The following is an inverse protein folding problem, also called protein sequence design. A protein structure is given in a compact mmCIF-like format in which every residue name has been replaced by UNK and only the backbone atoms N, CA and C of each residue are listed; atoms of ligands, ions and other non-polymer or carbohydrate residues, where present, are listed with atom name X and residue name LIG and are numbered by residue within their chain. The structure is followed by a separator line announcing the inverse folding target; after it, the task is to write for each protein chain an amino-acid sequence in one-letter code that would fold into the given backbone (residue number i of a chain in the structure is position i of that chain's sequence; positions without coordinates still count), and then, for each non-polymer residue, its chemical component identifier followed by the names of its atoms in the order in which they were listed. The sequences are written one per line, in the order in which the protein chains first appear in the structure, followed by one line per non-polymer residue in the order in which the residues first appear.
data_IF_709830018561
#
_entry.id   IF_709830018561
#
_cell.length_a   1.000
_cell.length_b   1.000
_cell.length_c   1.000
_cell.angle_alpha   90.00
_cell.angle_beta   90.00
_cell.angle_gamma   90.00
#
_symmetry.space_group_name_H-M   'P 1'
#
loop_
_entity.id
_entity.type
_entity.pdbx_description
1 polymer ?
#
# COMPACT_ATOMS: atom_id res chain seq x y z
N UNK A 1 4.10 5.65 -8.60
CA UNK A 1 4.96 5.12 -7.67
C UNK A 1 5.86 4.29 -8.00
N UNK A 2 6.78 3.78 -7.64
CA UNK A 2 7.69 3.02 -8.30
C UNK A 2 7.59 2.00 -8.74
N UNK A 3 7.71 0.87 -9.91
CA UNK A 3 7.08 -0.10 -10.07
C UNK A 3 7.18 -1.63 -9.00
N UNK A 4 8.49 -1.61 -9.09
CA UNK A 4 8.86 -3.00 -8.53
C UNK A 4 9.00 -2.51 -7.11
N UNK A 5 8.45 -2.00 -6.17
CA UNK A 5 8.36 -1.69 -4.74
C UNK A 5 8.02 -3.18 -3.50
N UNK A 6 7.94 -3.92 -2.61
CA UNK A 6 7.72 -5.26 -2.13
C UNK A 6 6.14 -4.39 -1.77
N UNK A 7 5.34 -5.66 -2.42
CA UNK A 7 4.38 -5.63 -2.24
C UNK A 7 3.34 -5.79 -0.62
N UNK A 8 2.30 -5.51 -0.51
CA UNK A 8 1.43 -5.39 0.51
C UNK A 8 1.18 -7.05 1.06
N UNK A 9 0.17 -6.87 1.55
CA UNK A 9 0.07 -8.28 2.18
C UNK A 9 -1.08 -9.44 1.21
N UNK A 10 -1.45 -8.41 0.00
CA UNK A 10 -2.54 -9.34 -1.13
C UNK A 10 -0.97 -9.49 -2.18
N UNK A 11 -0.17 -9.73 -1.90
CA UNK A 11 1.24 -9.61 -2.74
C UNK A 11 1.27 -9.28 -4.43
N UNK A 12 0.21 -8.35 -4.41
CA UNK A 12 0.47 -7.27 -5.89
C UNK A 12 1.18 -6.16 -5.66
N UNK A 13 1.97 -5.98 -6.49
CA UNK A 13 3.24 -4.77 -6.62
C UNK A 13 2.57 -4.01 -7.91
N UNK A 14 3.09 -3.13 -7.65
CA UNK A 14 2.64 -1.44 -8.78
C UNK A 14 2.75 -1.59 -10.33
N UNK A 15 3.24 -2.29 -10.56
CA UNK A 15 3.06 -2.63 -11.92
C UNK A 15 2.01 -3.55 -12.58
N UNK A 16 1.41 -4.11 -11.73
CA UNK A 16 0.29 -5.29 -12.18
C UNK A 16 -0.65 -4.38 -12.19
N UNK A 17 -0.96 -3.13 -11.20
CA UNK A 17 -1.93 -2.04 -11.50
C UNK A 17 -1.68 -1.54 -12.59
N UNK A 18 -0.61 -1.06 -12.90
CA UNK A 18 0.13 -0.20 -13.85
C UNK A 18 -0.30 -0.91 -15.72
N UNK A 19 -0.36 -2.15 -15.02
CA UNK A 19 -0.31 -3.30 -16.35
C UNK A 19 -1.99 -3.13 -17.07
N UNK A 20 -2.47 -3.70 -16.05
CA UNK A 20 -4.09 -4.02 -15.81
C UNK A 20 -4.68 -2.92 -15.95
N UNK A 21 -4.18 -1.66 -15.57
CA UNK A 21 -5.24 -0.21 -15.40
C UNK A 21 -6.41 -0.70 -16.15
N UNK A 22 -6.53 -0.77 -17.64
CA UNK A 22 -7.46 -0.95 -18.72
C UNK A 22 -8.62 -2.56 -18.08
N UNK A 23 -8.07 -3.17 -17.46
CA UNK A 23 -9.18 -4.12 -17.08
C UNK A 23 -9.77 -3.81 -15.28
N UNK A 24 -8.76 -3.58 -14.41
CA UNK A 24 -8.73 -3.17 -12.86
C UNK A 24 -9.32 -1.88 -12.36
N UNK A 25 -8.93 -0.68 -13.36
CA UNK A 25 -9.12 0.72 -13.08
C UNK A 25 -9.98 1.17 -12.93
N UNK A 26 -11.45 0.60 -13.21
CA UNK A 26 -12.54 0.99 -13.03
C UNK A 26 -12.94 0.85 -11.67
N UNK A 27 -12.71 -0.65 -11.67
CA UNK A 27 -13.17 -0.91 -10.25
C UNK A 27 -12.89 -0.37 -8.95
N UNK A 28 -11.06 -0.35 -9.58
CA UNK A 28 -10.24 0.82 -8.12
C UNK A 28 -10.96 2.00 -7.86
N UNK A 29 -11.14 2.89 -9.00
CA UNK A 29 -11.69 4.11 -9.46
C UNK A 29 -12.83 4.01 -8.31
N UNK A 30 -14.19 3.34 -8.47
CA UNK A 30 -15.17 3.34 -7.58
C UNK A 30 -15.04 3.03 -6.43
N UNK A 31 -13.73 2.22 -6.23
CA UNK A 31 -13.81 1.94 -4.65
C UNK A 31 -13.30 2.87 -3.69
N UNK A 32 -12.11 3.46 -4.64
CA UNK A 32 -11.65 4.86 -3.76
C UNK A 32 -13.21 5.87 -3.70
N UNK A 33 -13.78 6.07 -5.01
CA UNK A 33 -14.89 7.44 -4.60
C UNK A 33 -16.11 6.77 -3.28
N UNK A 34 -16.37 5.07 -3.04
CA UNK A 34 -17.00 4.51 -2.33
C UNK A 34 -16.46 4.83 -1.09
N UNK A 35 -15.57 4.81 -0.71
CA UNK A 35 -14.53 5.14 0.59
C UNK A 35 -14.37 6.26 1.41
N UNK A 36 -13.93 7.76 0.07
CA UNK A 36 -14.30 9.38 0.00
C UNK A 36 -15.75 9.76 0.92
N UNK A 37 -16.86 8.70 -0.18
CA UNK A 37 -18.17 8.72 0.16
C UNK A 37 -19.00 8.16 0.94
N UNK A 38 -17.97 7.58 2.29
CA UNK A 38 -18.32 7.21 2.96
C UNK A 38 -18.93 5.45 3.15
N UNK A 39 -19.43 5.31 1.77
CA UNK A 39 -19.88 4.24 1.90
C UNK A 39 -19.04 2.84 1.77
N UNK A 40 -17.91 3.01 2.11
CA UNK A 40 -16.84 1.72 2.49
C UNK A 40 -16.44 2.34 3.24
N UNK A 41 -16.01 1.23 4.37
CA UNK A 41 -14.67 1.29 5.64
C UNK A 41 -13.25 0.67 4.45
N UNK A 42 -12.11 1.80 5.43
CA UNK A 42 -10.65 1.90 5.40
C UNK A 42 -10.01 0.01 6.04
N UNK A 43 -10.79 -0.10 6.58
CA UNK A 43 -10.21 -1.43 7.17
C UNK A 43 -10.02 -2.37 6.11
N UNK A 44 -10.71 -2.53 5.20
CA UNK A 44 -10.59 -3.49 4.53
C UNK A 44 -8.75 -3.56 3.93
N UNK A 45 -8.71 -2.83 3.54
CA UNK A 45 -7.07 -1.81 2.74
C UNK A 45 -6.07 -1.48 3.76
N UNK A 46 -6.31 -1.35 5.15
CA UNK A 46 -5.07 -1.02 6.24
C UNK A 46 -4.80 -1.79 6.69
N UNK A 47 -4.59 -3.01 5.97
CA UNK A 47 -4.03 -4.40 6.73
C UNK A 47 -2.96 -4.37 6.53
N UNK A 48 -1.57 -3.87 7.09
CA UNK A 48 0.24 -3.96 7.13
C UNK A 48 0.95 -4.36 7.29
N UNK A 49 1.83 -5.18 6.73
CA UNK A 49 3.16 -5.84 7.24
C UNK A 49 4.04 -4.74 7.75
N UNK A 50 4.34 -4.96 8.84
CA UNK A 50 5.54 -4.01 9.73
C UNK A 50 6.70 -4.87 9.34
N UNK A 51 7.96 -4.15 8.08
CA UNK A 51 9.10 -5.05 8.09
C UNK A 51 10.02 -4.29 8.91
N UNK A 52 11.26 -4.71 9.97
CA UNK A 52 12.22 -4.14 10.16
C UNK A 52 13.70 -4.08 9.70
N UNK A 53 13.90 -2.72 9.44
CA UNK A 53 15.36 -2.64 8.78
C UNK A 53 16.31 -2.36 9.21
N UNK A 54 18.05 -3.18 9.70
CA UNK A 54 18.55 -2.52 10.29
C UNK A 54 19.20 -1.38 9.49
N UNK A 55 19.45 -0.67 10.78
CA UNK A 55 20.35 1.10 10.18
C UNK A 55 21.76 0.64 10.87
N UNK A 56 22.09 -0.41 10.81
CA UNK A 56 23.55 -0.64 11.63
C UNK A 56 23.85 -2.00 11.53
N UNK A 57 25.02 -2.42 11.27
CA UNK A 57 25.75 -3.72 11.17
C UNK A 57 25.05 -4.37 13.08
N UNK A 58 25.11 -5.46 13.15
CA UNK A 58 24.65 -6.86 14.07
C UNK A 58 23.60 -5.83 15.18
N UNK A 59 22.35 -5.18 14.99
CA UNK A 59 21.45 -4.45 15.53
C UNK A 59 21.37 -5.44 16.97
N UNK A 60 21.40 -4.80 18.17
CA UNK A 60 21.05 -5.59 19.12
C UNK A 60 19.42 -4.93 20.06
N UNK A 61 19.00 -3.55 19.36
CA UNK A 61 17.83 -2.60 20.36
C UNK A 61 16.98 -2.03 19.11
N UNK A 62 15.60 -2.08 19.34
CA UNK A 62 14.81 -1.97 18.81
C UNK A 62 14.86 -0.83 17.88
N UNK A 63 15.42 0.16 18.60
CA UNK A 63 15.95 1.47 18.02
C UNK A 63 16.98 1.47 17.23
N UNK A 64 17.85 0.27 16.95
CA UNK A 64 18.65 0.34 15.63
C UNK A 64 17.73 -0.31 14.40
N UNK A 65 16.36 -0.58 14.60
CA UNK A 65 15.84 -0.67 13.43
C UNK A 65 15.24 0.27 12.86
N UNK A 66 14.86 0.41 11.46
CA UNK A 66 14.13 1.12 10.92
C UNK A 66 12.43 0.70 10.71
N UNK A 67 11.55 0.65 11.23
CA UNK A 67 10.41 -0.11 11.11
C UNK A 67 9.73 0.59 9.08
N UNK A 68 9.30 0.12 8.41
CA UNK A 68 8.73 0.15 7.06
C UNK A 68 7.27 -0.72 7.35
N UNK A 69 6.17 0.04 6.72
CA UNK A 69 5.14 -0.40 6.11
C UNK A 69 4.69 -0.92 5.28
N UNK A 70 4.80 -1.81 4.68
CA UNK A 70 4.74 -2.62 3.54
C UNK A 70 2.96 -2.66 3.35
N UNK A 71 1.99 -1.63 2.99
CA UNK A 71 0.77 -1.67 2.63
C UNK A 71 0.76 -1.98 1.29
N UNK A 72 -0.98 -2.26 0.85
CA UNK A 72 -1.03 -3.22 -0.41
C UNK A 72 -1.17 -1.06 -1.43
N UNK A 73 -1.47 -2.11 -2.78
CA UNK A 73 -1.24 -0.58 -3.72
C UNK A 73 -2.34 -0.23 -3.28
N UNK A 74 -3.48 -0.68 -3.08
CA UNK A 74 -4.76 0.19 -3.43
C UNK A 74 -4.89 1.29 -2.49
N UNK A 75 -4.28 0.54 -1.21
CA UNK A 75 -4.27 1.92 0.08
C UNK A 75 -3.46 3.10 -0.52
N UNK A 76 -1.97 2.46 -1.17
CA UNK A 76 -1.67 3.65 -1.66
C UNK A 76 -2.22 4.73 -2.44
N UNK A 77 -2.91 3.80 -3.80
CA UNK A 77 -3.94 4.62 -4.59
C UNK A 77 -4.86 5.44 -3.72
N UNK A 78 -5.72 4.86 -3.06
CA UNK A 78 -6.51 6.12 -2.00
C UNK A 78 -6.08 7.33 -1.30
N UNK A 79 -4.68 6.71 -0.58
CA UNK A 79 -3.92 7.98 0.50
C UNK A 79 -3.10 8.73 -0.85
N UNK A 80 -3.43 8.97 -2.28
CA UNK A 80 -2.89 9.64 -3.02
C UNK A 80 -4.15 10.39 -3.45
N UNK A 81 -5.40 9.71 -3.30
CA UNK A 81 -6.33 10.54 -3.97
C UNK A 81 -6.93 11.44 -3.17
N UNK A 82 -6.56 11.23 -2.00
CA UNK A 82 -6.86 11.74 -0.51
C UNK A 82 -6.07 13.30 -0.43
N UNK A 83 -4.82 13.03 -1.02
CA UNK A 83 -4.07 14.10 -0.71
C UNK A 83 -4.24 15.30 -2.19
N UNK A 84 -4.47 14.75 -3.07
CA UNK A 84 -4.74 15.54 -4.25
C UNK A 84 -6.13 16.43 -4.42
#
# INVERSE_FOLDING_TARGET
MPSLKAPGIDGYVATFFQRYWHIVGQEISRYCLDLLNGQKEFADINKTRIALIPKINNPKNMTHFRPISLCNVIYKITAKVLVN
#
